data_IF_085195508400
#
_entry.id   IF_085195508400
#
_cell.length_a   1.000
_cell.length_b   1.000
_cell.length_c   1.000
_cell.angle_alpha   90.00
_cell.angle_beta   90.00
_cell.angle_gamma   90.00
#
_symmetry.space_group_name_H-M   'P 1'
#
loop_
_entity.id
_entity.type
_entity.pdbx_description
1 polymer ?
#
# COMPACT_ATOMS: atom_id res chain seq x y z
N UNK A 1 16.34 54.76 55.74
CA UNK A 1 17.47 54.10 56.20
C UNK A 1 17.82 52.72 55.45
N UNK A 2 18.55 52.83 54.96
CA UNK A 2 19.98 53.22 54.13
C UNK A 2 20.02 53.43 52.86
N UNK A 3 20.04 54.15 51.91
CA UNK A 3 21.39 54.53 50.97
C UNK A 3 22.12 53.14 50.82
N UNK A 4 23.01 53.44 49.16
CA UNK A 4 23.55 54.78 48.79
C UNK A 4 24.30 53.95 47.16
N UNK A 5 23.62 54.41 46.21
CA UNK A 5 24.17 55.42 45.51
C UNK A 5 25.10 54.82 43.82
N UNK A 6 24.90 54.88 42.91
CA UNK A 6 24.90 55.16 41.57
C UNK A 6 26.95 55.18 41.35
N UNK A 7 26.87 54.80 39.99
CA UNK A 7 27.55 56.54 38.80
C UNK A 7 27.50 56.06 37.60
N UNK A 8 26.84 56.59 36.36
CA UNK A 8 27.89 57.22 35.08
C UNK A 8 27.92 56.32 34.35
N UNK A 9 27.81 56.84 32.87
CA UNK A 9 27.40 57.48 32.29
C UNK A 9 27.16 57.05 30.67
N UNK A 10 26.70 58.61 30.15
CA UNK A 10 26.54 58.40 28.59
C UNK A 10 27.73 58.14 27.54
N UNK A 11 27.28 58.01 26.16
CA UNK A 11 27.60 58.76 25.08
C UNK A 11 27.66 57.76 23.90
N UNK A 12 26.96 58.32 23.06
CA UNK A 12 26.43 57.94 21.50
C UNK A 12 28.21 58.71 20.78
N UNK A 13 28.23 57.36 19.83
CA UNK A 13 29.38 57.90 19.20
C UNK A 13 29.07 57.01 17.80
N UNK A 14 29.08 57.95 16.95
CA UNK A 14 28.98 57.70 15.50
C UNK A 14 30.33 56.91 14.73
N UNK A 15 30.61 56.13 14.01
CA UNK A 15 31.76 55.84 12.97
C UNK A 15 31.20 54.80 11.82
N UNK A 16 32.74 55.44 10.42
CA UNK A 16 31.57 55.66 9.02
C UNK A 16 31.95 54.38 8.38
N UNK A 17 30.79 54.61 7.31
CA UNK A 17 31.19 54.00 6.53
C UNK A 17 32.58 53.79 5.71
N UNK A 18 33.15 52.36 5.49
CA UNK A 18 34.21 51.81 4.58
C UNK A 18 33.52 51.45 3.37
N UNK A 19 33.70 51.78 2.28
CA UNK A 19 34.10 50.85 1.16
C UNK A 19 35.14 50.59 0.74
N UNK A 20 35.03 49.09 0.87
CA UNK A 20 36.32 48.26 0.42
C UNK A 20 36.19 47.90 -1.00
N UNK A 21 36.35 48.29 -1.91
CA UNK A 21 36.91 47.66 -3.40
C UNK A 21 37.42 46.11 -3.24
N UNK A 22 37.51 45.31 -3.35
CA UNK A 22 38.35 44.55 -4.01
C UNK A 22 37.67 43.28 -5.44
N UNK A 23 38.68 43.28 -6.13
CA UNK A 23 39.04 42.71 -7.32
C UNK A 23 39.42 41.30 -7.11
N UNK A 24 38.61 40.69 -7.36
CA UNK A 24 39.38 39.20 -7.28
C UNK A 24 38.26 38.19 -7.67
N UNK A 25 38.66 38.16 -9.02
CA UNK A 25 38.09 37.31 -9.81
C UNK A 25 38.24 35.34 -9.33
N UNK A 26 37.69 35.24 -8.81
CA UNK A 26 38.25 34.09 -7.71
C UNK A 26 37.11 33.22 -8.84
N UNK A 27 36.94 32.09 -9.70
CA UNK A 27 35.91 31.03 -10.42
C UNK A 27 35.98 30.19 -9.72
N UNK A 28 35.18 30.03 -8.43
CA UNK A 28 34.87 28.74 -7.53
C UNK A 28 34.53 28.00 -8.95
N UNK A 29 34.87 27.24 -9.85
CA UNK A 29 34.63 26.11 -10.39
C UNK A 29 33.87 25.19 -9.14
N UNK A 30 32.61 25.72 -8.85
CA UNK A 30 31.57 24.61 -8.47
C UNK A 30 32.06 23.53 -9.37
N UNK A 31 32.64 22.18 -8.62
CA UNK A 31 32.38 21.11 -8.76
C UNK A 31 31.05 20.25 -8.52
N UNK A 32 30.06 20.42 -10.01
CA UNK A 32 28.76 20.11 -9.28
C UNK A 32 28.47 18.68 -9.30
N UNK A 33 28.80 18.67 -7.61
CA UNK A 33 28.09 17.48 -7.23
C UNK A 33 27.27 16.49 -8.55
N UNK A 34 27.43 15.07 -8.90
CA UNK A 34 26.64 14.26 -9.45
C UNK A 34 25.19 14.64 -9.28
N UNK A 35 23.97 15.52 -8.82
CA UNK A 35 22.73 15.19 -8.42
C UNK A 35 21.99 13.63 -8.53
N UNK A 36 21.83 13.01 -7.66
CA UNK A 36 20.78 11.76 -7.92
C UNK A 36 19.54 11.79 -7.25
N UNK A 37 18.85 10.88 -7.22
CA UNK A 37 16.92 10.78 -6.72
C UNK A 37 17.34 9.45 -6.34
N UNK A 38 16.42 8.96 -5.77
CA UNK A 38 15.84 7.73 -4.97
C UNK A 38 14.85 7.49 -5.94
N UNK A 39 14.22 6.23 -6.27
CA UNK A 39 12.81 5.69 -7.29
C UNK A 39 12.12 4.57 -6.41
N UNK A 40 10.99 5.05 -5.64
CA UNK A 40 10.27 4.13 -4.49
C UNK A 40 9.17 3.68 -5.73
N UNK A 41 9.13 2.11 -6.13
CA UNK A 41 7.95 1.55 -6.59
C UNK A 41 7.02 1.17 -5.75
N UNK A 42 5.53 1.11 -6.51
CA UNK A 42 4.11 1.22 -5.89
C UNK A 42 3.65 0.19 -6.89
N UNK A 43 3.21 -1.12 -6.81
CA UNK A 43 1.99 -1.33 -7.56
C UNK A 43 0.65 -2.13 -6.87
N UNK A 44 -0.18 -2.05 -7.26
CA UNK A 44 -1.67 -2.64 -6.93
C UNK A 44 -1.45 -4.60 -7.16
N UNK A 45 -0.41 -4.56 -8.08
CA UNK A 45 -0.20 -5.87 -8.44
C UNK A 45 1.02 -6.57 -7.33
N UNK A 46 0.41 -8.09 -7.16
CA UNK A 46 1.41 -8.77 -6.43
C UNK A 46 2.48 -9.08 -7.17
N UNK A 47 3.88 -9.99 -7.10
CA UNK A 47 5.00 -10.05 -7.60
C UNK A 47 5.49 -11.35 -7.16
N UNK A 48 7.06 -11.65 -7.43
CA UNK A 48 7.57 -12.59 -6.90
C UNK A 48 9.00 -12.21 -6.57
N UNK A 49 9.73 -12.46 -5.41
CA UNK A 49 10.96 -12.73 -5.76
C UNK A 49 12.50 -12.21 -6.51
N UNK A 50 11.72 -13.18 -7.70
CA UNK A 50 12.10 -13.79 -8.68
C UNK A 50 11.76 -12.42 -10.56
N UNK A 51 10.82 -11.84 -10.21
CA UNK A 51 10.20 -10.93 -10.85
C UNK A 51 10.02 -9.77 -10.35
N UNK A 52 10.54 -8.97 -9.44
CA UNK A 52 10.51 -8.35 -8.07
C UNK A 52 10.32 -6.61 -8.80
N UNK A 53 9.44 -5.52 -8.40
CA UNK A 53 8.93 -4.18 -9.09
C UNK A 53 9.95 -3.55 -9.20
N UNK A 54 11.05 -3.53 -8.54
CA UNK A 54 12.42 -2.90 -8.55
C UNK A 54 12.98 -3.17 -10.68
N UNK A 55 13.15 -4.38 -10.72
CA UNK A 55 13.71 -5.14 -11.84
C UNK A 55 12.73 -4.31 -13.27
N UNK A 56 12.01 -3.24 -12.71
CA UNK A 56 11.31 -2.61 -14.01
C UNK A 56 11.95 -1.12 -14.41
N UNK A 57 13.00 -0.96 -13.37
CA UNK A 57 13.84 0.19 -13.31
C UNK A 57 15.11 -0.23 -13.06
N UNK A 58 15.78 -1.00 -13.06
CA UNK A 58 17.42 -1.67 -12.50
C UNK A 58 18.50 -1.67 -13.53
N UNK A 59 17.79 -1.43 -14.75
CA UNK A 59 18.95 -0.69 -15.93
C UNK A 59 19.55 -2.31 -16.11
N UNK A 60 19.20 -3.46 -15.96
CA UNK A 60 19.39 -4.87 -16.42
C UNK A 60 18.97 -5.46 -17.38
N UNK A 61 18.95 -5.01 -18.63
CA UNK A 61 17.97 -5.86 -19.96
C UNK A 61 17.69 -7.79 -19.48
N UNK A 62 18.51 -8.26 -18.62
CA UNK A 62 18.46 -9.41 -18.87
C UNK A 62 16.96 -10.02 -17.45
N UNK A 63 16.78 -8.74 -16.67
CA UNK A 63 15.91 -9.02 -15.45
C UNK A 63 14.41 -8.24 -16.18
N UNK A 64 13.22 -8.67 -15.25
CA UNK A 64 12.50 -7.67 -15.35
C UNK A 64 11.31 -8.10 -14.56
N UNK A 65 9.81 -7.20 -14.23
CA UNK A 65 8.86 -7.06 -13.22
C UNK A 65 8.05 -7.83 -14.18
N UNK A 66 7.34 -8.64 -13.47
CA UNK A 66 6.11 -9.82 -13.45
C UNK A 66 5.17 -10.30 -12.65
N UNK A 67 4.28 -9.12 -13.06
CA UNK A 67 2.56 -9.63 -11.78
C UNK A 67 2.16 -10.95 -11.57
N UNK A 68 1.90 -11.08 -10.88
CA UNK A 68 1.35 -12.93 -10.00
C UNK A 68 -0.05 -12.97 -11.24
N UNK A 69 -1.06 -11.79 -10.80
CA UNK A 69 -2.19 -12.12 -11.54
C UNK A 69 -2.08 -10.90 -12.53
N UNK A 70 -3.52 -11.21 -13.51
CA UNK A 70 -4.07 -9.99 -14.27
C UNK A 70 -3.53 -8.55 -14.22
N UNK A 71 -3.50 -7.72 -15.18
CA UNK A 71 -3.52 -6.50 -15.12
C UNK A 71 -5.06 -6.02 -15.63
N UNK A 72 -6.36 -5.22 -14.87
CA UNK A 72 -7.24 -5.19 -14.73
C UNK A 72 -7.11 -3.32 -15.25
N UNK A 73 -8.58 -2.75 -15.40
CA UNK A 73 -9.37 -1.66 -14.59
C UNK A 73 -8.80 -1.25 -13.42
N UNK A 74 -8.14 -0.27 -13.20
CA UNK A 74 -8.11 0.38 -11.88
C UNK A 74 -6.34 0.25 -11.43
N UNK A 75 -5.97 -1.07 -11.41
CA UNK A 75 -4.62 -1.47 -11.34
C UNK A 75 -3.60 -0.38 -11.82
N UNK A 76 -2.49 -0.17 -11.14
CA UNK A 76 -1.73 0.57 -11.42
C UNK A 76 0.33 0.08 -11.06
N UNK A 77 0.99 0.33 -12.20
CA UNK A 77 2.44 0.31 -12.02
C UNK A 77 2.67 2.21 -11.66
N UNK A 78 3.42 2.13 -10.58
CA UNK A 78 3.99 3.49 -10.19
C UNK A 78 5.47 3.69 -9.77
N UNK A 79 6.20 4.51 -10.50
CA UNK A 79 7.58 5.19 -10.00
C UNK A 79 7.09 6.34 -9.43
N UNK A 80 7.91 6.72 -8.23
CA UNK A 80 7.91 7.71 -7.41
C UNK A 80 9.66 8.08 -7.11
N UNK A 81 10.08 9.17 -7.33
CA UNK A 81 11.11 10.22 -7.41
C UNK A 81 11.17 10.85 -5.89
N UNK A 82 12.32 10.62 -5.47
CA UNK A 82 12.33 11.33 -3.76
C UNK A 82 12.59 12.77 -4.35
N UNK A 83 12.58 13.35 -5.44
CA UNK A 83 11.93 15.14 -5.86
C UNK A 83 11.99 15.03 -7.57
N UNK A 84 11.28 15.92 -7.88
CA UNK A 84 11.17 16.20 -9.08
C UNK A 84 12.85 16.66 -10.48
N UNK A 85 12.38 15.87 -11.17
CA UNK A 85 14.04 15.98 -12.01
C UNK A 85 13.24 16.07 -13.54
N UNK A 86 14.51 16.70 -14.28
CA UNK A 86 14.22 16.95 -15.74
C UNK A 86 13.87 15.71 -16.34
N UNK A 87 12.94 15.50 -17.09
CA UNK A 87 12.51 14.46 -17.93
C UNK A 87 12.67 15.06 -19.79
N UNK A 88 14.09 14.54 -20.31
CA UNK A 88 14.13 14.56 -21.48
C UNK A 88 13.94 13.46 -23.09
N UNK A 89 13.64 12.18 -21.71
CA UNK A 89 12.82 11.52 -23.03
C UNK A 89 12.74 10.13 -21.79
N UNK A 90 11.46 9.02 -22.56
CA UNK A 90 10.53 8.60 -21.26
C UNK A 90 10.66 7.36 -22.36
N UNK A 91 11.32 6.23 -22.30
CA UNK A 91 11.20 4.71 -22.57
C UNK A 91 10.79 3.75 -21.85
N UNK A 92 9.66 3.43 -22.57
CA UNK A 92 9.03 2.13 -21.28
C UNK A 92 8.66 0.59 -22.40
N UNK A 93 9.36 -0.64 -21.92
CA UNK A 93 9.61 -1.42 -23.20
C UNK A 93 8.92 -2.88 -21.89
N UNK A 94 7.49 -3.48 -22.74
CA UNK A 94 6.68 -4.31 -22.12
C UNK A 94 6.43 -5.73 -22.57
N UNK A 95 6.41 -6.43 -22.17
CA UNK A 95 5.93 -7.94 -23.07
C UNK A 95 6.94 -8.85 -22.73
N UNK A 96 6.76 -10.45 -23.07
CA UNK A 96 7.86 -11.29 -23.00
C UNK A 96 8.95 -11.69 -24.28
N UNK A 97 9.86 -11.93 -23.99
CA UNK A 97 10.50 -12.15 -25.20
C UNK A 97 9.92 -13.59 -25.87
N UNK A 98 8.92 -13.94 -25.86
CA UNK A 98 7.74 -14.59 -27.00
C UNK A 98 6.79 -14.25 -26.89
N UNK A 99 6.47 -12.58 -27.32
CA UNK A 99 5.67 -11.67 -28.23
C UNK A 99 4.47 -11.79 -26.98
N UNK A 100 4.36 -11.69 -25.75
CA UNK A 100 3.05 -12.21 -25.12
C UNK A 100 3.37 -11.09 -24.04
N UNK A 101 2.17 -10.81 -23.18
CA UNK A 101 1.93 -9.61 -22.17
C UNK A 101 2.19 -8.48 -22.07
N UNK A 102 2.55 -8.03 -23.90
CA UNK A 102 2.69 -6.60 -24.36
C UNK A 102 1.83 -5.92 -23.84
N UNK A 103 1.68 -4.46 -23.43
CA UNK A 103 0.56 -3.65 -22.98
C UNK A 103 0.51 -2.85 -24.68
N UNK A 104 -0.77 -3.12 -25.20
CA UNK A 104 -1.18 -2.28 -26.15
C UNK A 104 -2.47 -1.81 -25.95
N UNK A 105 -3.02 -1.77 -25.35
CA UNK A 105 -3.93 -0.53 -24.79
C UNK A 105 -3.99 -0.17 -23.16
N UNK A 106 -2.67 0.69 -23.23
CA UNK A 106 -2.34 1.23 -22.23
C UNK A 106 -1.88 2.79 -22.53
N UNK A 107 -1.63 3.18 -21.56
CA UNK A 107 -0.84 4.52 -21.14
C UNK A 107 0.70 4.64 -20.58
N UNK A 108 1.53 5.52 -20.88
CA UNK A 108 2.59 5.89 -19.56
C UNK A 108 2.36 7.46 -19.86
N UNK A 109 1.83 7.56 -17.85
CA UNK A 109 1.37 9.05 -17.51
C UNK A 109 2.73 9.85 -16.48
N UNK A 110 2.66 11.05 -16.70
CA UNK A 110 4.16 11.80 -15.95
C UNK A 110 3.37 12.30 -15.10
N UNK A 111 3.71 13.03 -13.70
CA UNK A 111 3.20 13.79 -13.16
C UNK A 111 4.61 14.69 -12.20
N UNK A 112 4.29 16.17 -12.40
CA UNK A 112 5.27 16.91 -11.48
C UNK A 112 5.17 16.99 -10.12
N UNK A 113 4.02 16.85 -9.23
CA UNK A 113 3.89 16.70 -8.14
C UNK A 113 3.56 15.32 -7.53
N UNK A 114 3.09 14.27 -8.13
CA UNK A 114 2.87 13.17 -8.20
C UNK A 114 1.47 12.65 -7.51
N UNK A 115 0.57 13.82 -8.10
CA UNK A 115 -1.27 13.44 -7.84
C UNK A 115 -1.58 13.97 -9.35
N UNK A 116 -1.02 15.20 -10.09
CA UNK A 116 -1.83 14.99 -10.99
C UNK A 116 -0.90 14.50 -11.88
N UNK A 117 -1.70 13.55 -12.89
CA UNK A 117 -1.06 13.04 -14.28
C UNK A 117 -1.54 13.68 -15.18
N UNK A 118 -0.32 13.24 -16.65
CA UNK A 118 -0.85 14.07 -18.03
C UNK A 118 -0.08 12.52 -18.77
N UNK A 119 -0.63 12.17 -20.01
CA UNK A 119 -0.50 11.21 -20.89
C UNK A 119 1.19 11.93 -21.51
N UNK A 120 2.16 11.29 -21.20
CA UNK A 120 3.50 10.91 -21.91
C UNK A 120 3.51 9.99 -22.95
N UNK A 121 3.05 9.29 -22.87
CA UNK A 121 3.12 8.73 -24.59
C UNK A 121 2.01 7.28 -24.47
N UNK A 122 1.74 6.63 -25.35
CA UNK A 122 0.37 5.58 -25.30
C UNK A 122 1.37 4.45 -25.98
N UNK A 123 1.34 3.00 -25.38
CA UNK A 123 2.18 2.05 -25.90
C UNK A 123 1.55 1.48 -27.11
N UNK A 124 2.57 1.16 -27.82
CA UNK A 124 2.46 0.63 -29.25
C UNK A 124 1.62 -1.16 -29.42
N UNK A 125 2.01 -1.51 -30.44
CA UNK A 125 1.45 -2.53 -30.82
C UNK A 125 2.62 -4.02 -30.69
N UNK A 126 4.06 -3.48 -30.33
CA UNK A 126 5.11 -3.72 -29.82
C UNK A 126 5.41 -3.71 -28.44
N UNK A 127 4.27 -3.34 -27.65
CA UNK A 127 4.64 -2.85 -26.39
C UNK A 127 5.43 -1.72 -25.75
N UNK A 128 5.76 -0.67 -26.52
CA UNK A 128 6.54 0.07 -26.48
C UNK A 128 6.08 1.24 -26.23
N UNK A 129 6.04 2.24 -24.80
CA UNK A 129 6.12 3.33 -24.66
C UNK A 129 6.77 4.34 -24.79
N UNK A 130 7.18 4.92 -26.14
CA UNK A 130 8.25 5.85 -26.41
C UNK A 130 7.68 7.43 -26.43
N UNK A 131 8.43 8.48 -25.52
CA UNK A 131 8.28 10.19 -25.63
C UNK A 131 9.39 11.09 -25.75
N UNK A 132 9.68 11.83 -26.50
CA UNK A 132 10.83 12.74 -26.54
C UNK A 132 10.15 14.13 -25.55
N UNK A 133 10.50 14.58 -24.56
CA UNK A 133 9.94 16.07 -23.56
C UNK A 133 11.05 16.53 -23.53
N UNK A 134 10.79 18.11 -23.68
CA UNK A 134 10.98 19.39 -23.47
C UNK A 134 12.22 19.19 -22.26
N UNK A 135 12.41 18.39 -21.19
CA UNK A 135 13.04 18.57 -19.74
C UNK A 135 12.18 18.99 -18.48
N UNK A 136 10.86 19.30 -18.37
CA UNK A 136 9.96 19.51 -17.50
C UNK A 136 10.33 18.71 -15.87
N UNK A 137 10.09 19.31 -15.22
CA UNK A 137 10.16 18.73 -13.94
C UNK A 137 9.10 17.76 -13.91
N UNK A 138 9.72 15.98 -13.27
CA UNK A 138 8.53 15.26 -13.00
C UNK A 138 9.02 14.47 -11.66
N UNK A 139 8.15 14.16 -10.82
CA UNK A 139 7.69 13.56 -9.66
C UNK A 139 7.71 12.15 -9.97
N UNK A 140 6.62 11.79 -10.92
CA UNK A 140 6.32 10.08 -10.59
C UNK A 140 5.85 10.02 -12.00
N UNK A 141 6.01 8.70 -12.55
CA UNK A 141 5.73 7.94 -13.58
C UNK A 141 5.11 6.94 -13.59
N UNK A 142 3.71 6.98 -14.39
CA UNK A 142 2.70 5.73 -14.08
C UNK A 142 2.42 5.07 -15.08
N UNK A 143 2.05 3.99 -14.92
CA UNK A 143 1.59 3.18 -16.44
C UNK A 143 0.16 2.22 -15.91
N UNK A 144 -0.80 2.27 -17.01
CA UNK A 144 -1.82 2.07 -16.32
C UNK A 144 -2.96 1.66 -17.79
N UNK A 145 -4.07 0.66 -17.58
CA UNK A 145 -4.32 0.15 -18.62
C UNK A 145 -5.84 1.44 -18.85
N UNK A 146 -6.19 1.51 -20.33
CA UNK A 146 -7.36 2.34 -20.95
C UNK A 146 -8.31 1.34 -20.14
N UNK A 147 -9.42 2.16 -19.66
CA UNK A 147 -10.78 1.56 -19.56
C UNK A 147 -11.44 0.73 -20.18
N UNK A 148 -11.34 0.06 -19.21
CA UNK A 148 -12.43 -1.41 -19.97
C UNK A 148 -11.03 -2.65 -20.44
N UNK A 149 -9.82 -2.22 -20.87
CA UNK A 149 -8.33 -3.15 -21.23
C UNK A 149 -8.36 -4.40 -19.98
N UNK A 150 -7.85 -5.46 -20.61
CA UNK A 150 -7.17 -6.20 -19.74
C UNK A 150 -5.66 -6.94 -20.43
N UNK A 151 -4.95 -7.49 -19.40
CA UNK A 151 -3.92 -8.06 -19.84
C UNK A 151 -3.61 -9.49 -18.59
N UNK A 152 -3.08 -10.55 -19.17
CA UNK A 152 -2.54 -11.87 -18.17
C UNK A 152 -1.95 -10.84 -17.46
N UNK A 153 -1.13 -10.76 -17.42
CA UNK A 153 -0.18 -9.97 -16.57
C UNK A 153 0.46 -8.97 -17.37
N UNK A 154 0.79 -7.67 -16.31
CA UNK A 154 1.92 -6.70 -16.60
C UNK A 154 3.49 -7.09 -16.29
N UNK A 155 4.20 -6.98 -17.36
CA UNK A 155 5.64 -7.68 -17.76
C UNK A 155 6.00 -6.21 -17.79
N UNK A 156 6.89 -5.65 -17.43
CA UNK A 156 7.94 -4.41 -17.52
C UNK A 156 9.49 -4.99 -17.68
N UNK A 157 9.74 -4.95 -18.80
CA UNK A 157 11.32 -5.07 -18.97
C UNK A 157 12.33 -3.75 -18.76
N UNK A 158 11.66 -2.58 -18.95
CA UNK A 158 12.85 -2.03 -18.79
C UNK A 158 11.94 -0.24 -18.60
N UNK A 159 12.49 0.62 -17.86
CA UNK A 159 11.90 1.86 -17.78
C UNK A 159 13.20 2.94 -17.83
N UNK A 160 13.50 3.22 -19.31
CA UNK A 160 14.46 4.14 -19.17
C UNK A 160 14.27 5.62 -19.17
N UNK A 161 14.61 6.17 -18.20
CA UNK A 161 14.09 7.70 -17.72
C UNK A 161 15.72 8.71 -18.54
N UNK A 162 15.20 8.92 -19.61
CA UNK A 162 16.23 10.38 -19.84
C UNK A 162 16.28 11.42 -18.79
N UNK A 163 17.18 11.45 -18.08
CA UNK A 163 17.17 12.66 -17.52
C UNK A 163 18.79 12.89 -17.41
N UNK A 164 19.96 14.48 -16.96
CA UNK A 164 20.45 14.89 -16.40
C UNK A 164 21.32 14.15 -14.98
N UNK A 165 19.78 13.85 -14.10
CA UNK A 165 19.94 13.33 -12.56
C UNK A 165 20.02 11.82 -12.97
N UNK A 166 20.78 11.26 -12.14
CA UNK A 166 20.73 9.66 -12.28
C UNK A 166 19.94 9.20 -11.11
N UNK A 167 19.31 8.11 -11.49
CA UNK A 167 18.96 7.31 -10.29
C UNK A 167 20.23 6.74 -9.49
N UNK A 168 19.82 6.61 -8.24
CA UNK A 168 21.38 5.72 -7.69
C UNK A 168 20.49 4.91 -6.44
N UNK A 169 19.41 4.69 -7.00
CA UNK A 169 18.55 3.45 -5.90
C UNK A 169 17.05 3.40 -6.21
N UNK A 170 16.85 1.67 -6.12
CA UNK A 170 15.51 1.63 -6.65
C UNK A 170 15.45 0.68 -5.74
N UNK A 171 13.69 1.23 -4.65
CA UNK A 171 13.50 0.37 -3.92
C UNK A 171 11.76 0.38 -3.96
N UNK A 172 11.14 -1.28 -3.57
CA UNK A 172 9.80 -0.98 -3.11
C UNK A 172 9.77 -0.13 -1.72
N UNK A 173 8.68 0.49 -1.92
CA UNK A 173 8.02 1.63 -1.02
C UNK A 173 6.98 0.92 -0.08
N UNK A 174 7.27 1.65 1.22
CA UNK A 174 6.22 0.60 2.12
C UNK A 174 4.49 1.00 1.42
N UNK A 175 4.26 0.22 2.16
CA UNK A 175 2.33 0.63 1.08
C UNK A 175 1.99 1.33 1.90
N UNK A 176 0.55 1.79 1.06
CA UNK A 176 0.24 3.41 1.22
C UNK A 176 -1.40 3.43 0.64
N UNK A 177 -1.82 4.00 0.72
CA UNK A 177 -3.61 4.54 -0.13
C UNK A 177 -2.70 6.14 -1.01
N UNK A 178 -3.53 5.85 -2.26
CA UNK A 178 -3.60 7.11 -2.97
C UNK A 178 -4.95 7.63 -3.02
N UNK A 179 -5.45 8.78 -2.86
CA UNK A 179 -6.51 9.09 -2.22
C UNK A 179 -7.56 10.15 -3.61
N UNK A 180 -8.21 9.80 -3.77
CA UNK A 180 -9.26 10.54 -4.70
C UNK A 180 -10.35 10.98 -3.64
N UNK A 181 -10.60 12.29 -3.23
CA UNK A 181 -11.76 12.70 -3.09
C UNK A 181 -12.93 13.84 -3.35
N UNK A 182 -12.27 13.46 -4.91
CA UNK A 182 -12.87 14.55 -6.09
C UNK A 182 -14.61 14.76 -5.69
N UNK A 183 -15.07 13.09 -5.24
CA UNK A 183 -16.50 12.99 -5.03
C UNK A 183 -17.03 13.54 -3.67
N UNK A 184 -15.99 13.64 -2.77
CA UNK A 184 -16.64 14.09 -1.09
C UNK A 184 -15.09 14.92 -0.38
N UNK A 185 -14.96 15.97 -0.76
CA UNK A 185 -13.82 16.87 -0.69
C UNK A 185 -14.16 17.36 1.32
N UNK A 186 -15.71 16.96 1.74
CA UNK A 186 -15.76 17.22 3.30
C UNK A 186 -15.22 15.92 4.01
N UNK A 187 -14.91 15.19 3.47
CA UNK A 187 -14.31 13.61 3.93
C UNK A 187 -13.01 13.53 4.18
N UNK A 188 -12.02 14.63 4.10
CA UNK A 188 -10.23 14.86 4.20
C UNK A 188 -10.03 14.72 5.40
N UNK A 189 -10.21 15.06 6.60
CA UNK A 189 -10.09 14.43 7.96
C UNK A 189 -10.58 13.00 8.15
N UNK A 190 -11.48 12.61 7.98
CA UNK A 190 -11.64 11.22 7.87
C UNK A 190 -10.51 10.37 6.78
N UNK A 191 -10.28 10.66 5.84
CA UNK A 191 -9.80 10.17 4.71
C UNK A 191 -8.36 10.01 5.62
N UNK A 192 -7.78 11.23 6.00
CA UNK A 192 -6.38 11.05 6.22
C UNK A 192 -6.02 10.25 7.92
N UNK A 193 -7.27 10.17 8.67
CA UNK A 193 -7.10 9.00 10.17
C UNK A 193 -7.60 7.42 9.13
N UNK A 194 -7.98 7.33 8.34
CA UNK A 194 -8.34 5.80 7.81
C UNK A 194 -6.57 5.87 7.21
N UNK A 195 -5.94 6.28 6.21
CA UNK A 195 -4.96 6.47 5.88
C UNK A 195 -3.59 6.36 6.78
N UNK A 196 -3.79 6.76 7.65
CA UNK A 196 -2.64 7.15 9.00
C UNK A 196 -2.55 5.02 9.20
N UNK A 197 -3.94 4.49 9.74
CA UNK A 197 -4.44 3.18 10.14
C UNK A 197 -3.71 2.85 9.27
N UNK A 198 -3.75 2.42 8.03
CA UNK A 198 -3.25 1.71 7.04
C UNK A 198 -2.34 1.88 6.99
N UNK A 199 -1.39 2.80 6.51
CA UNK A 199 -0.09 2.87 6.39
C UNK A 199 0.76 2.39 7.58
N UNK A 200 0.02 2.78 8.64
CA UNK A 200 1.43 2.06 10.42
C UNK A 200 0.93 0.58 10.49
N UNK A 201 -0.39 0.08 10.13
CA UNK A 201 -0.71 -1.37 10.22
C UNK A 201 -0.29 -2.28 9.08
N UNK A 202 0.21 -1.48 7.70
CA UNK A 202 0.19 -2.29 6.28
C UNK A 202 1.78 -3.20 6.68
N UNK A 203 2.97 -2.61 7.51
CA UNK A 203 3.74 -3.92 7.64
C UNK A 203 3.70 -4.84 8.48
N UNK A 204 2.64 -4.80 9.37
CA UNK A 204 2.51 -5.88 10.27
C UNK A 204 1.41 -6.79 9.16
N UNK A 205 0.21 -6.37 8.58
CA UNK A 205 -0.61 -6.99 7.99
C UNK A 205 0.17 -7.92 6.92
N UNK A 206 1.08 -7.15 5.90
CA UNK A 206 1.86 -7.65 4.87
C UNK A 206 2.79 -8.58 6.01
N UNK A 207 3.40 -8.79 7.06
CA UNK A 207 4.25 -9.97 7.75
C UNK A 207 2.78 -10.86 8.10
N UNK A 208 1.68 -10.78 8.67
CA UNK A 208 1.08 -12.03 9.12
C UNK A 208 0.54 -12.54 8.04
N UNK A 209 0.23 -12.39 6.70
CA UNK A 209 -0.14 -12.79 5.56
C UNK A 209 1.27 -12.96 4.34
N UNK A 210 2.11 -13.07 5.00
CA UNK A 210 3.28 -13.23 4.31
C UNK A 210 3.42 -14.83 3.42
N UNK A 211 3.59 -15.14 2.22
CA UNK A 211 3.96 -16.19 1.41
C UNK A 211 5.35 -16.30 1.20
N UNK A 212 6.02 -17.19 1.13
CA UNK A 212 7.86 -17.75 0.58
C UNK A 212 7.54 -17.48 -1.01
N UNK A 213 8.40 -16.04 -0.84
CA UNK A 213 8.81 -15.61 -2.23
C UNK A 213 7.39 -14.55 -2.91
N UNK A 214 6.53 -14.93 -2.32
CA UNK A 214 5.54 -13.60 -2.85
C UNK A 214 5.46 -12.06 -2.22
N UNK A 215 5.68 -11.22 -3.06
CA UNK A 215 5.34 -9.56 -2.75
C UNK A 215 4.15 -9.32 -2.86
N UNK A 216 3.27 -9.07 -1.49
CA UNK A 216 2.15 -8.66 -1.91
C UNK A 216 2.23 -7.04 -2.41
N UNK A 217 0.89 -6.72 -3.07
CA UNK A 217 0.61 -5.13 -3.35
C UNK A 217 1.25 -4.28 -2.46
N UNK A 218 2.05 -2.76 -2.52
CA UNK A 218 2.30 -1.75 -2.03
C UNK A 218 1.25 -0.51 -2.21
N UNK A 219 0.51 -0.62 -3.19
CA UNK A 219 -0.64 0.28 -3.10
C UNK A 219 -1.85 -0.27 -3.41
N UNK A 220 -3.08 0.80 -2.99
CA UNK A 220 -4.46 0.76 -3.27
C UNK A 220 -4.52 2.24 -3.81
N UNK A 221 -5.68 2.34 -4.66
CA UNK A 221 -6.02 3.70 -4.91
C UNK A 221 -7.39 4.06 -4.02
N UNK A 222 -7.77 4.69 -3.64
CA UNK A 222 -9.19 4.74 -2.26
C UNK A 222 -9.64 6.28 -2.86
N UNK A 223 -10.95 5.60 -3.27
CA UNK A 223 -11.85 6.25 -3.75
C UNK A 223 -13.07 6.49 -2.56
N UNK A 224 -14.00 7.84 -2.50
CA UNK A 224 -14.29 8.47 -1.60
C UNK A 224 -15.35 8.96 -2.40
N UNK A 225 -16.30 8.13 -2.47
CA UNK A 225 -17.75 8.24 -2.75
C UNK A 225 -19.18 7.78 -2.81
N UNK A 226 -20.37 7.90 -3.21
CA UNK A 226 -21.50 7.75 -2.67
C UNK A 226 -22.36 7.36 -4.35
N UNK A 227 -23.27 6.28 -4.31
CA UNK A 227 -24.29 6.14 -5.04
C UNK A 227 -24.78 4.81 -5.24
N UNK A 228 -25.51 4.61 -6.30
CA UNK A 228 -26.26 3.30 -6.33
C UNK A 228 -25.38 2.00 -6.81
N UNK A 229 -24.67 2.05 -7.46
CA UNK A 229 -23.50 1.10 -7.42
C UNK A 229 -22.16 1.13 -6.35
N UNK A 230 -22.63 1.65 -5.42
CA UNK A 230 -21.58 1.87 -4.17
C UNK A 230 -22.17 0.97 -2.68
N UNK A 231 -21.03 -0.03 -2.64
CA UNK A 231 -21.37 -0.95 -1.45
C UNK A 231 -21.70 -0.59 -0.63
N UNK A 232 -22.51 -0.61 1.06
CA UNK A 232 -23.07 -0.25 2.03
C UNK A 232 -21.73 0.20 2.85
N UNK A 233 -20.84 0.22 3.19
CA UNK A 233 -19.89 0.49 3.71
C UNK A 233 -18.58 0.38 2.77
N UNK A 234 -18.01 -0.14 2.00
CA UNK A 234 -16.61 -0.45 1.35
C UNK A 234 -16.61 -1.27 0.45
N UNK A 235 -15.53 -1.43 -0.51
CA UNK A 235 -15.16 -2.51 -1.37
C UNK A 235 -14.15 -2.63 -2.00
N UNK A 236 -12.93 -3.62 -2.03
CA UNK A 236 -11.81 -3.48 -2.74
C UNK A 236 -11.72 -4.72 -3.99
N UNK A 237 -10.90 -3.85 -4.83
CA UNK A 237 -10.57 -5.40 -6.48
C UNK A 237 -10.27 -4.37 -7.26
N UNK A 238 -9.29 -4.86 -8.03
CA UNK A 238 -8.50 -4.59 -8.92
C UNK A 238 -7.85 -3.30 -8.98
N UNK A 239 -6.54 -3.19 -7.66
CA UNK A 239 -6.24 -2.03 -6.95
C UNK A 239 -7.28 -1.07 -6.42
N UNK A 240 -8.10 -1.16 -6.51
CA UNK A 240 -8.74 0.24 -6.23
C UNK A 240 -9.78 -0.27 -4.78
N UNK A 241 -10.13 0.83 -3.91
CA UNK A 241 -10.67 0.50 -2.55
C UNK A 241 -12.08 1.44 -2.96
N UNK A 242 -12.69 1.10 -2.60
CA UNK A 242 -14.04 2.43 -2.91
C UNK A 242 -14.44 2.44 -1.45
N UNK A 243 -14.68 3.64 -1.36
CA UNK A 243 -14.97 3.93 0.42
C UNK A 243 -16.40 4.66 -0.01
N UNK A 244 -18.10 3.97 1.19
CA UNK A 244 -19.24 4.85 0.97
C UNK A 244 -18.98 6.07 1.67
N UNK A 245 -18.77 7.12 1.05
CA UNK A 245 -18.87 8.65 2.02
C UNK A 245 -19.93 8.67 3.18
N UNK A 246 -21.11 7.86 2.64
CA UNK A 246 -22.60 7.73 3.73
C UNK A 246 -22.38 7.40 4.80
N UNK A 247 -21.65 5.94 4.75
CA UNK A 247 -21.14 5.39 6.01
C UNK A 247 -20.26 6.29 6.81
N UNK A 248 -19.34 6.88 6.26
CA UNK A 248 -18.35 7.44 6.94
C UNK A 248 -18.94 8.75 7.85
N UNK A 249 -20.18 9.21 6.96
CA UNK A 249 -20.69 10.59 7.76
C UNK A 249 -21.55 9.91 8.84
N UNK A 250 -21.98 8.79 8.88
CA UNK A 250 -23.06 7.98 10.03
C UNK A 250 -22.04 7.60 10.98
N UNK A 251 -21.16 6.74 10.36
CA UNK A 251 -19.73 6.14 11.51
C UNK A 251 -18.15 6.60 11.46
N UNK A 252 -18.52 8.26 11.94
CA UNK A 252 -17.15 8.93 11.95
C UNK A 252 -15.97 8.57 12.47
N UNK A 253 -16.57 7.31 13.79
CA UNK A 253 -15.24 6.55 14.20
C UNK A 253 -14.52 5.37 13.39
N UNK A 254 -14.78 4.82 12.27
CA UNK A 254 -15.26 3.48 12.15
C UNK A 254 -13.77 3.26 10.54
N UNK A 255 -12.96 4.34 11.23
CA UNK A 255 -11.76 3.90 10.26
C UNK A 255 -10.78 2.56 10.08
N UNK A 256 -11.08 1.71 10.76
CA UNK A 256 -10.48 0.37 10.66
C UNK A 256 -11.53 -0.33 9.86
N UNK A 257 -12.56 0.24 8.85
CA UNK A 257 -12.82 -0.68 8.02
C UNK A 257 -12.04 -0.08 6.64
N UNK A 258 -11.02 0.59 6.97
CA UNK A 258 -10.07 0.61 5.47
C UNK A 258 -8.82 -0.26 5.41
N UNK A 259 -8.51 -0.80 7.00
CA UNK A 259 -7.52 -1.95 7.10
C UNK A 259 -8.21 -2.97 7.30
N UNK A 260 -9.30 -3.21 7.05
CA UNK A 260 -10.13 -4.64 6.42
C UNK A 260 -10.12 -4.81 5.49
N UNK A 261 -10.43 -3.60 4.46
CA UNK A 261 -10.03 -3.70 2.84
C UNK A 261 -8.83 -3.36 2.22
N UNK A 262 -7.74 -2.80 3.08
CA UNK A 262 -6.21 -2.86 2.80
C UNK A 262 -5.77 -4.31 2.92
N UNK A 263 -6.33 -5.11 3.94
CA UNK A 263 -6.32 -6.79 3.88
C UNK A 263 -6.75 -7.28 2.81
N UNK A 264 -7.51 -7.18 2.21
CA UNK A 264 -8.23 -7.58 0.69
C UNK A 264 -6.56 -7.51 -0.64
N UNK A 265 -6.48 -6.33 -0.40
CA UNK A 265 -5.31 -6.07 -1.31
C UNK A 265 -3.78 -6.87 -1.00
N UNK A 266 -3.55 -6.65 0.31
CA UNK A 266 -2.24 -7.07 1.10
C UNK A 266 -2.49 -8.93 0.75
N UNK A 267 -3.38 -9.71 0.95
CA UNK A 267 -3.94 -10.75 0.70
C UNK A 267 -3.82 -11.64 -0.58
N UNK A 268 -3.95 -10.89 -1.80
CA UNK A 268 -4.40 -10.82 -3.24
C UNK A 268 -4.34 -12.55 -2.92
N UNK A 269 -5.33 -12.96 -2.91
CA UNK A 269 -5.90 -14.67 -2.82
C UNK A 269 -7.18 -14.58 -3.76
N UNK A 270 -7.40 -15.73 -4.37
CA UNK A 270 -8.65 -16.04 -4.52
C UNK A 270 -9.57 -15.57 -3.29
N UNK A 271 -10.62 -15.42 -3.81
CA UNK A 271 -11.84 -14.87 -2.96
C UNK A 271 -12.50 -16.41 -2.39
N UNK A 272 -11.97 -17.67 -2.16
CA UNK A 272 -12.42 -19.02 -1.84
C UNK A 272 -11.59 -19.44 -0.92
N UNK A 273 -12.45 -19.65 0.24
CA UNK A 273 -13.20 -19.77 0.62
C UNK A 273 -13.29 -18.77 1.66
N UNK A 274 -14.72 -17.72 0.99
CA UNK A 274 -15.47 -16.37 1.16
C UNK A 274 -15.14 -16.45 3.19
N UNK A 275 -15.35 -17.04 3.67
CA UNK A 275 -15.55 -17.15 4.96
C UNK A 275 -13.65 -16.46 5.37
N UNK A 276 -13.02 -17.40 5.36
CA UNK A 276 -11.83 -17.47 5.46
C UNK A 276 -10.91 -15.91 5.06
N UNK A 277 -11.28 -15.94 3.94
CA UNK A 277 -10.79 -14.29 3.34
C UNK A 277 -11.33 -12.85 3.90
N UNK A 278 -12.76 -13.40 4.12
CA UNK A 278 -13.70 -11.94 5.32
C UNK A 278 -12.78 -12.41 6.97
N UNK A 279 -13.11 -13.39 7.49
CA UNK A 279 -12.63 -13.66 8.76
C UNK A 279 -11.23 -13.31 8.71
N UNK A 280 -9.91 -13.31 8.35
CA UNK A 280 -8.91 -13.18 8.00
C UNK A 280 -9.01 -11.19 8.24
N UNK A 281 -9.41 -10.60 7.21
CA UNK A 281 -9.42 -9.31 7.49
C UNK A 281 -10.41 -8.58 8.55
N UNK A 282 -11.05 -9.33 9.07
CA UNK A 282 -11.88 -8.91 10.58
C UNK A 282 -10.69 -9.65 11.40
N UNK A 283 -10.03 -10.55 11.10
CA UNK A 283 -8.75 -11.06 12.17
C UNK A 283 -7.90 -9.97 12.51
N UNK A 284 -7.31 -9.03 11.37
CA UNK A 284 -6.17 -8.49 10.74
C UNK A 284 -6.76 -7.16 11.71
N UNK A 285 -8.04 -6.69 10.94
CA UNK A 285 -8.97 -5.54 11.78
C UNK A 285 -8.76 -5.46 13.67
N UNK A 286 -10.00 -6.54 14.07
CA UNK A 286 -10.32 -6.71 15.24
C UNK A 286 -9.65 -7.41 16.18
N UNK A 287 -8.85 -8.01 15.85
CA UNK A 287 -8.25 -8.96 16.87
C UNK A 287 -6.28 -8.44 17.06
N UNK A 288 -6.22 -7.53 15.76
CA UNK A 288 -4.78 -7.24 15.51
C UNK A 288 -4.60 -5.43 15.49
N UNK A 289 -5.45 -4.93 15.33
CA UNK A 289 -5.04 -3.33 14.74
C UNK A 289 -5.61 -2.89 16.09
N UNK A 290 -7.19 -2.96 15.91
CA UNK A 290 -8.09 -2.40 17.30
C UNK A 290 -8.98 -3.66 18.36
N UNK A 291 -8.09 -3.99 19.20
CA UNK A 291 -8.67 -5.02 19.87
C UNK A 291 -9.35 -4.56 20.94
N UNK A 292 -8.76 -2.97 21.32
CA UNK A 292 -9.30 -2.32 22.56
C UNK A 292 -11.18 -1.91 21.55
N UNK A 293 -11.19 -1.80 20.97
CA UNK A 293 -12.57 -1.71 20.00
C UNK A 293 -13.57 -2.87 19.66
N UNK A 294 -13.06 -3.85 19.87
CA UNK A 294 -13.85 -5.36 19.64
C UNK A 294 -14.57 -6.26 20.39
N UNK A 295 -15.75 -5.87 20.49
CA UNK A 295 -16.54 -6.72 21.41
C UNK A 295 -17.55 -7.81 20.36
N UNK A 296 -16.81 -8.73 20.35
CA UNK A 296 -17.54 -10.31 19.49
C UNK A 296 -19.10 -10.22 19.95
N UNK A 297 -20.14 -10.25 18.89
CA UNK A 297 -21.68 -10.80 19.40
C UNK A 297 -21.66 -12.07 18.66
N UNK A 298 -21.44 -13.03 19.33
CA UNK A 298 -21.72 -14.35 18.58
C UNK A 298 -23.29 -15.03 19.07
N UNK A 299 -23.79 -15.44 18.53
CA UNK A 299 -25.47 -16.55 18.82
C UNK A 299 -25.01 -17.45 18.66
N UNK A 300 -24.40 -18.22 20.11
CA UNK A 300 -23.52 -19.58 19.69
C UNK A 300 -24.92 -20.66 19.41
N UNK A 301 -26.00 -20.39 19.37
CA UNK A 301 -27.18 -21.18 18.75
C UNK A 301 -26.89 -21.83 17.22
N UNK A 302 -26.59 -20.63 16.63
CA UNK A 302 -26.90 -20.69 15.18
C UNK A 302 -25.80 -20.26 14.68
N UNK A 303 -24.20 -20.05 15.25
CA UNK A 303 -23.06 -19.63 14.49
C UNK A 303 -22.26 -20.56 14.07
N UNK A 304 -21.48 -20.78 13.05
CA UNK A 304 -20.36 -21.70 12.32
C UNK A 304 -19.19 -20.64 12.27
N UNK A 305 -18.25 -20.96 12.33
CA UNK A 305 -16.59 -21.00 12.36
C UNK A 305 -16.62 -20.51 10.77
N UNK A 306 -17.60 -20.62 9.87
CA UNK A 306 -17.74 -20.03 8.34
C UNK A 306 -18.90 -19.34 8.27
N UNK A 307 -19.03 -18.07 9.31
CA UNK A 307 -19.74 -17.28 9.16
C UNK A 307 -19.19 -15.60 8.65
N UNK A 308 -17.92 -15.99 8.69
CA UNK A 308 -17.11 -14.71 7.97
C UNK A 308 -16.61 -13.74 9.34
N UNK A 309 -16.50 -12.58 8.57
CA UNK A 309 -16.10 -11.12 9.57
C UNK A 309 -15.90 -11.83 10.77
N UNK A 310 -16.51 -10.99 11.94
CA UNK A 310 -16.28 -10.95 13.36
C UNK A 310 -16.29 -12.05 14.08
N UNK A 311 -17.38 -13.27 13.55
CA UNK A 311 -17.45 -14.34 14.08
C UNK A 311 -16.18 -15.51 13.74
N UNK A 312 -15.85 -15.52 12.51
CA UNK A 312 -14.71 -15.95 12.11
C UNK A 312 -13.54 -15.40 12.43
N UNK A 313 -13.02 -14.02 12.72
CA UNK A 313 -12.08 -13.45 13.43
C UNK A 313 -11.94 -13.89 14.25
N UNK A 314 -12.93 -14.11 15.39
CA UNK A 314 -12.86 -14.37 16.82
C UNK A 314 -12.22 -15.28 17.21
N UNK A 315 -12.77 -16.58 16.30
CA UNK A 315 -12.39 -18.44 16.23
C UNK A 315 -11.18 -18.56 16.03
N UNK A 316 -10.27 -17.61 14.79
CA UNK A 316 -9.19 -17.48 14.51
C UNK A 316 -8.47 -17.02 15.48
N UNK A 317 -8.44 -15.98 15.97
CA UNK A 317 -8.02 -14.95 17.29
C UNK A 317 -7.63 -16.19 18.41
N UNK A 318 -8.65 -17.21 18.94
CA UNK A 318 -8.88 -17.97 19.84
C UNK A 318 -7.85 -19.51 19.70
N UNK A 319 -7.96 -19.44 18.29
CA UNK A 319 -6.91 -20.94 17.99
C UNK A 319 -5.54 -20.35 18.09
N UNK A 320 -5.12 -19.64 17.71
CA UNK A 320 -3.64 -18.89 17.53
C UNK A 320 -3.41 -18.94 19.42
N UNK A 321 -4.25 -17.98 20.06
CA UNK A 321 -4.10 -17.82 21.42
C UNK A 321 -3.86 -19.21 22.38
N UNK A 322 -4.67 -20.24 21.71
CA UNK A 322 -4.78 -21.84 22.56
C UNK A 322 -3.93 -22.51 21.93
N UNK A 323 -3.55 -22.51 20.10
CA UNK A 323 -2.92 -24.23 19.64
C UNK A 323 -1.51 -23.29 19.19
N UNK A 324 -1.06 -21.84 19.11
CA UNK A 324 0.36 -21.55 18.92
C UNK A 324 0.21 -20.19 17.99
N UNK A 325 0.95 -19.60 17.82
CA UNK A 325 0.90 -18.40 16.56
C UNK A 325 1.31 -18.69 15.08
N UNK A 326 0.45 -18.13 14.80
CA UNK A 326 0.79 -18.13 12.67
C UNK A 326 -0.06 -19.19 12.31
N UNK A 327 -1.25 -19.51 12.70
CA UNK A 327 -2.42 -20.28 12.18
C UNK A 327 -2.76 -19.97 10.68
N UNK A 328 -3.06 -18.31 11.20
CA UNK A 328 -3.86 -17.09 10.36
C UNK A 328 -2.59 -17.19 9.10
N UNK A 329 -1.70 -16.89 9.11
CA UNK A 329 -0.25 -16.93 8.42
C UNK A 329 -0.18 -18.15 7.24
N UNK A 330 -0.19 -19.68 7.72
CA UNK A 330 -0.31 -20.52 7.20
C UNK A 330 -1.91 -21.14 6.57
N UNK A 331 -2.74 -20.56 7.17
CA UNK A 331 -4.02 -20.61 6.10
C UNK A 331 -4.27 -19.54 5.33
N UNK A 332 -4.22 -18.35 5.72
CA UNK A 332 -3.94 -17.39 4.26
C UNK A 332 -2.75 -17.81 3.03
N UNK A 333 -1.67 -18.46 3.19
CA UNK A 333 -0.74 -19.08 2.41
C UNK A 333 -1.20 -20.31 1.79
N UNK A 334 -2.09 -21.32 2.46
CA UNK A 334 -2.79 -22.16 2.16
C UNK A 334 -3.93 -21.81 0.65
N UNK A 335 -4.54 -20.52 1.37
CA UNK A 335 -5.73 -19.77 -0.12
C UNK A 335 -5.22 -19.15 -0.63
N UNK A 336 -3.96 -18.52 -0.55
CA UNK A 336 -3.31 -17.81 -1.87
C UNK A 336 -3.30 -18.84 -3.07
N UNK A 337 -2.57 -20.19 -3.11
CA UNK A 337 -2.23 -21.14 -3.75
C UNK A 337 -3.93 -22.03 -3.96
N UNK A 338 -4.58 -22.42 -3.64
CA UNK A 338 -5.56 -22.95 -3.85
C UNK A 338 -5.64 -24.31 -3.41
N UNK A 339 -4.77 -24.26 -2.11
CA UNK A 339 -4.64 -25.60 -1.27
C UNK A 339 -5.42 -25.46 -0.07
N UNK A 340 -6.26 -24.76 0.47
CA UNK A 340 -7.12 -24.77 1.53
C UNK A 340 -7.36 -26.42 1.46
N UNK A 341 -7.72 -26.47 3.03
CA UNK A 341 -8.76 -27.80 3.22
C UNK A 341 -8.35 -27.53 4.88
N UNK A 342 -10.01 -27.95 5.03
CA UNK A 342 -9.97 -28.01 6.85
C UNK A 342 -9.27 -28.61 7.69
N UNK A 343 -8.62 -29.68 7.29
CA UNK A 343 -7.79 -30.51 7.28
C UNK A 343 -6.20 -29.88 8.19
N UNK A 344 -5.99 -28.80 7.59
CA UNK A 344 -5.10 -27.68 8.00
C UNK A 344 -5.24 -27.34 9.62
N UNK A 345 -6.48 -26.94 9.80
CA UNK A 345 -6.72 -27.13 11.72
C UNK A 345 -6.04 -28.43 11.92
N UNK A 346 -6.56 -29.57 11.68
CA UNK A 346 -5.67 -30.42 12.59
C UNK A 346 -4.54 -31.02 12.14
N UNK A 347 -3.75 -30.22 11.37
CA UNK A 347 -2.49 -30.98 10.92
C UNK A 347 -1.47 -28.88 12.19
N UNK A 348 -2.40 -27.86 12.18
CA UNK A 348 -1.74 -27.03 12.77
C UNK A 348 -2.17 -26.95 14.26
N UNK A 349 -2.89 -27.37 14.78
CA UNK A 349 -3.88 -26.97 15.83
C UNK A 349 -4.12 -28.55 16.52
N UNK A 350 -4.05 -29.51 15.50
CA UNK A 350 -3.97 -31.05 16.94
C UNK A 350 -5.29 -31.32 16.75
N UNK A 351 -6.63 -30.37 16.42
CA UNK A 351 -7.70 -30.95 16.45
C UNK A 351 -8.54 -30.66 15.01
N UNK A 352 -9.49 -31.88 14.82
CA UNK A 352 -10.28 -31.16 13.33
C UNK A 352 -11.22 -29.89 13.90
N UNK A 353 -11.55 -28.93 12.51
CA UNK A 353 -12.24 -27.43 12.85
C UNK A 353 -13.38 -27.75 13.70
N UNK A 354 -14.15 -29.01 13.52
CA UNK A 354 -15.42 -28.95 14.37
C UNK A 354 -15.16 -29.22 15.45
N UNK A 355 -14.43 -29.68 16.39
CA UNK A 355 -13.95 -29.75 17.83
C UNK A 355 -13.19 -28.27 18.16
N UNK A 356 -12.52 -27.84 17.33
CA UNK A 356 -12.21 -26.52 17.84
C UNK A 356 -13.30 -25.89 18.03
N UNK A 357 -14.04 -25.83 16.99
CA UNK A 357 -15.48 -24.78 16.85
C UNK A 357 -16.34 -25.09 18.02
N UNK A 358 -16.59 -26.52 18.47
CA UNK A 358 -17.47 -26.73 19.70
C UNK A 358 -16.36 -26.16 21.02
N UNK A 359 -15.31 -26.14 21.07
CA UNK A 359 -14.71 -25.64 21.85
C UNK A 359 -14.61 -24.18 22.36
N UNK A 360 -14.57 -23.68 20.91
CA UNK A 360 -14.31 -22.31 21.14
C UNK A 360 -16.05 -21.94 21.39
N UNK A 361 -16.62 -22.58 21.02
CA UNK A 361 -18.50 -22.31 21.64
C UNK A 361 -18.71 -22.27 23.01
N UNK A 362 -18.00 -23.63 23.48
CA UNK A 362 -18.10 -23.65 25.12
C UNK A 362 -17.29 -22.42 25.76
N UNK A 363 -16.05 -21.97 25.26
CA UNK A 363 -15.14 -20.99 25.88
C UNK A 363 -16.20 -19.99 25.92
N UNK A 364 -16.39 -19.35 24.55
CA UNK A 364 -17.09 -18.27 24.64
C UNK A 364 -18.24 -18.19 25.18
N UNK A 365 -19.26 -19.18 25.63
CA UNK A 365 -20.73 -19.20 26.60
C UNK A 365 -20.05 -19.21 28.38
N UNK A 366 -18.87 -19.54 28.39
CA UNK A 366 -18.46 -19.35 30.02
C UNK A 366 -17.98 -18.25 29.99
N UNK A 367 -16.77 -17.66 29.14
CA UNK A 367 -16.83 -16.19 29.93
C UNK A 367 -16.97 -15.16 28.11
N UNK A 368 -17.21 -14.48 27.73
CA UNK A 368 -17.12 -13.91 26.28
C UNK A 368 -16.12 -13.29 26.40
N UNK A 369 -15.62 -11.81 27.78
CA UNK A 369 -15.21 -11.49 27.82
C UNK A 369 -13.53 -11.17 27.39
N UNK A 370 -13.27 -12.94 27.66
CA UNK A 370 -12.22 -13.84 27.59
C UNK A 370 -11.58 -14.61 26.64
N UNK A 371 -12.30 -14.45 25.74
CA UNK A 371 -12.50 -15.63 24.21
C UNK A 371 -10.99 -14.92 23.68
N UNK A 372 -10.61 -13.78 23.89
CA UNK A 372 -9.10 -13.76 23.17
C UNK A 372 -7.78 -13.64 23.71
N UNK A 373 -7.86 -14.13 25.40
CA UNK A 373 -7.33 -13.76 26.46
C UNK A 373 -6.29 -14.87 26.08
N UNK A 374 -5.19 -14.77 26.01
CA UNK A 374 -3.82 -16.33 26.10
C UNK A 374 -3.92 -17.18 27.66
N UNK A 375 -4.58 -18.22 27.29
CA UNK A 375 -4.33 -19.28 28.21
C UNK A 375 -2.99 -19.17 29.23
N UNK A 376 -3.39 -19.20 30.27
CA UNK A 376 -1.64 -19.11 31.31
C UNK A 376 -0.78 -20.57 30.94
N UNK A 377 0.35 -20.25 30.92
CA UNK A 377 1.13 -21.61 30.95
C UNK A 377 1.48 -22.19 31.65
#
# INVERSE_FOLDING_TARGET
MKSITAIRGAAWSTLPALLITMSGSATLQASAASSTVQASIYSTMPSTTAHSPQMALDGNPSTYFKSVYDMGDGDTFLVVLSQPVPLRSLHIVTGGADGKDEVTNGVAETSPDGAVFRKAAAFGADGVADAKLGGQPIKSIRIHLNEGAHLPALLIREITIGSPVKISDVRLAPGRGFVDLSQAPDMEDWAKRAEIGMEDFWPKTAYMLRSDGFISPNMVNVVYKTGPDVTGVAATGGGVMTINTKWCREHDDDTGLAVHEMTHMIQATPYEPVWLVEGTADYIRWVKFEPQNFHPRINVKTAKYSDSYQTTATFLGWCENHYGDGLVTKLNDAVRYGKYSDDLFQKYCGKDVNALWAEFIAAYQADPSKILAKPAA
#
